data_IF_440407422168
#
_entry.id   IF_440407422168
#
_cell.length_a   1.000
_cell.length_b   1.000
_cell.length_c   1.000
_cell.angle_alpha   90.00
_cell.angle_beta   90.00
_cell.angle_gamma   90.00
#
_symmetry.space_group_name_H-M   'P 1'
#
loop_
_entity.id
_entity.type
_entity.pdbx_description
1 polymer ?
#
# COMPACT_ATOMS: atom_id res chain seq x y z
N UNK A 1 -0.01 -6.12 5.72
CA UNK A 1 0.84 -5.63 4.78
C UNK A 1 -0.22 -4.63 4.08
N UNK A 2 0.11 -3.16 4.27
CA UNK A 2 -1.00 -2.30 3.64
C UNK A 2 -0.10 -1.59 2.81
N UNK A 3 -0.44 -0.84 1.87
CA UNK A 3 -0.02 0.50 0.69
C UNK A 3 -0.92 1.65 1.36
N UNK A 4 -0.32 2.65 1.85
CA UNK A 4 -1.04 4.11 2.00
C UNK A 4 -0.31 4.54 1.19
N UNK A 5 -1.47 5.96 0.51
CA UNK A 5 -1.11 7.09 -0.23
C UNK A 5 -1.29 8.60 0.74
N UNK A 6 0.11 8.91 0.78
CA UNK A 6 -0.53 10.03 1.65
C UNK A 6 -0.03 11.36 0.53
N UNK A 7 -1.08 12.23 0.16
CA UNK A 7 -1.05 13.63 0.18
C UNK A 7 -0.32 14.62 0.79
N UNK A 8 0.70 15.46 1.05
CA UNK A 8 0.78 16.60 2.00
C UNK A 8 0.62 17.78 0.69
N UNK A 9 0.14 19.25 1.33
CA UNK A 9 -0.32 20.11 0.71
C UNK A 9 1.13 20.79 0.53
N UNK A 10 1.70 20.34 -1.16
CA UNK A 10 2.52 20.56 -1.40
C UNK A 10 2.99 19.74 -2.78
N UNK A 11 2.33 19.10 -3.33
CA UNK A 11 2.68 17.86 -4.47
C UNK A 11 3.79 16.75 -4.29
N UNK A 12 4.07 16.67 -3.12
CA UNK A 12 4.54 15.31 -2.53
C UNK A 12 3.92 14.38 -2.17
N UNK A 13 3.77 13.72 -2.99
CA UNK A 13 2.68 12.24 -2.93
C UNK A 13 4.03 11.21 -2.38
N UNK A 14 3.24 11.11 -0.86
CA UNK A 14 4.46 9.68 -0.22
C UNK A 14 3.69 8.29 0.32
N UNK A 15 4.07 7.11 -0.58
CA UNK A 15 3.56 6.16 -0.72
C UNK A 15 4.39 5.27 0.82
N UNK A 16 3.06 4.82 1.68
CA UNK A 16 3.55 4.09 2.81
C UNK A 16 3.41 2.87 2.82
N UNK A 17 4.13 1.76 2.77
CA UNK A 17 3.87 0.18 2.76
C UNK A 17 4.23 -0.02 4.20
N UNK A 18 3.14 -0.47 5.18
CA UNK A 18 3.06 -1.14 6.68
C UNK A 18 2.97 -2.34 5.95
N UNK A 19 3.59 -3.10 7.09
CA UNK A 19 3.72 -4.30 7.21
C UNK A 19 2.79 -4.76 8.50
N UNK A 20 2.68 -5.95 8.92
CA UNK A 20 1.61 -6.38 9.84
C UNK A 20 1.78 -5.73 11.30
N UNK A 21 3.21 -5.58 11.36
CA UNK A 21 4.02 -5.06 12.92
C UNK A 21 3.11 -3.62 13.11
N UNK A 22 2.84 -3.29 11.96
CA UNK A 22 2.63 -1.29 11.87
C UNK A 22 3.90 -0.95 11.75
N UNK A 23 4.97 -1.45 11.52
CA UNK A 23 6.71 -1.07 10.82
C UNK A 23 6.13 -0.71 9.16
N UNK A 24 6.56 0.37 9.30
CA UNK A 24 6.31 1.26 7.36
C UNK A 24 7.66 1.30 7.11
N UNK A 25 7.73 1.27 5.64
CA UNK A 25 8.63 2.31 4.47
C UNK A 25 7.64 3.00 3.75
N UNK A 26 8.85 4.14 4.08
CA UNK A 26 7.83 5.59 3.46
C UNK A 26 8.31 6.03 2.40
N UNK A 27 8.09 6.12 0.95
CA UNK A 27 8.54 5.38 -0.17
C UNK A 27 8.19 7.56 -1.04
N UNK A 28 8.60 8.33 -1.09
CA UNK A 28 8.56 9.76 -1.83
C UNK A 28 8.14 9.58 -3.39
N UNK A 29 7.09 10.34 -3.83
CA UNK A 29 7.52 10.41 -5.15
C UNK A 29 8.70 10.32 -5.68
N UNK A 30 9.59 11.25 -5.98
CA UNK A 30 10.67 11.62 -5.88
C UNK A 30 12.13 10.25 -6.33
N UNK A 31 11.21 9.39 -5.50
CA UNK A 31 12.16 7.78 -4.89
C UNK A 31 11.18 6.95 -5.61
N UNK A 32 10.44 7.47 -6.61
CA UNK A 32 9.21 6.11 -6.95
C UNK A 32 9.55 6.26 -8.12
N UNK A 33 9.95 4.91 -8.83
CA UNK A 33 10.08 4.56 -10.66
C UNK A 33 8.99 3.88 -11.30
N UNK A 34 9.17 4.09 -12.70
CA UNK A 34 8.09 3.14 -13.30
C UNK A 34 7.81 1.47 -12.71
N UNK A 35 9.15 0.96 -12.54
CA UNK A 35 9.30 -0.22 -11.81
C UNK A 35 8.42 -0.49 -10.36
N UNK A 36 8.38 0.97 -10.04
CA UNK A 36 8.00 0.52 -8.37
C UNK A 36 6.58 0.99 -8.77
N UNK A 37 5.59 1.50 -9.23
CA UNK A 37 4.28 1.36 -9.95
C UNK A 37 3.81 -0.03 -10.84
N UNK A 38 4.86 -0.67 -11.51
CA UNK A 38 4.62 -1.76 -11.90
C UNK A 38 4.49 -3.04 -11.09
N UNK A 39 5.35 -3.04 -10.05
CA UNK A 39 5.12 -4.08 -8.63
C UNK A 39 4.10 -4.01 -8.26
N UNK A 40 3.50 -2.45 -7.62
CA UNK A 40 2.38 -2.39 -7.16
C UNK A 40 0.90 -2.82 -8.03
N UNK A 41 1.22 -2.95 -9.77
CA UNK A 41 0.11 -3.22 -10.39
C UNK A 41 0.25 -4.74 -10.29
N UNK A 42 1.43 -5.59 -10.25
CA UNK A 42 1.20 -7.26 -10.11
C UNK A 42 0.66 -7.66 -8.55
N UNK A 43 0.46 -7.03 -7.65
CA UNK A 43 -0.55 -6.92 -6.55
C UNK A 43 -2.18 -7.43 -6.85
N UNK A 44 -2.50 -8.80 -5.79
CA UNK A 44 -4.00 -8.96 -6.75
C UNK A 44 -4.70 -7.85 -5.74
N UNK A 45 -6.39 -7.30 -6.22
CA UNK A 45 -6.50 -6.38 -5.47
C UNK A 45 -5.97 -4.76 -5.52
N UNK A 46 -4.95 -4.86 -6.11
CA UNK A 46 -4.39 -3.31 -6.36
C UNK A 46 -5.15 -2.27 -6.95
N UNK A 47 -5.84 -1.25 -5.66
CA UNK A 47 -6.84 -0.12 -6.89
C UNK A 47 -6.02 1.11 -7.28
N UNK A 48 -5.63 0.62 -8.64
CA UNK A 48 -4.71 1.62 -9.30
C UNK A 48 -5.56 2.94 -9.58
N UNK A 49 -6.97 3.01 -10.02
CA UNK A 49 -7.33 4.01 -10.31
C UNK A 49 -7.67 4.99 -8.71
N UNK A 50 -7.68 4.15 -7.67
CA UNK A 50 -7.89 4.79 -6.01
C UNK A 50 -6.56 5.59 -5.84
N UNK A 51 -5.34 4.64 -6.60
CA UNK A 51 -4.04 5.26 -6.25
C UNK A 51 -3.81 6.74 -6.99
N UNK A 52 -4.66 6.65 -8.35
CA UNK A 52 -4.24 7.72 -9.24
C UNK A 52 -5.26 8.86 -8.83
N UNK A 53 -6.54 8.78 -7.96
CA UNK A 53 -7.06 9.58 -7.45
C UNK A 53 -6.55 10.44 -6.60
N UNK A 54 -6.09 9.35 -5.31
CA UNK A 54 -5.09 10.02 -4.34
C UNK A 54 -4.14 10.91 -4.57
N UNK A 55 -3.35 10.26 -5.57
CA UNK A 55 -2.05 11.03 -6.21
C UNK A 55 -2.46 12.31 -6.62
N UNK A 56 -3.81 12.59 -7.52
CA UNK A 56 -4.42 13.67 -8.30
C UNK A 56 -4.99 14.75 -7.00
N UNK A 57 -5.31 14.35 -6.15
CA UNK A 57 -6.22 14.88 -5.03
C UNK A 57 -4.96 15.65 -4.34
N UNK A 58 -5.10 16.87 -4.45
CA UNK A 58 -4.38 18.13 -3.59
C UNK A 58 -4.93 18.78 -2.88
N UNK A 59 -6.12 17.19 -2.00
CA UNK A 59 -6.03 17.76 -0.68
C UNK A 59 -5.32 16.63 0.74
N UNK A 60 -4.69 17.16 1.50
CA UNK A 60 -4.63 16.36 2.93
C UNK A 60 -5.25 15.28 3.47
N UNK A 61 -4.22 14.32 3.02
CA UNK A 61 -5.03 12.92 3.47
C UNK A 61 -4.59 11.43 2.95
N UNK A 62 -4.69 10.69 4.10
CA UNK A 62 -4.09 8.92 3.86
C UNK A 62 -4.90 8.82 2.98
N UNK A 63 -4.92 7.81 2.05
CA UNK A 63 -5.63 6.85 1.33
C UNK A 63 -4.89 5.45 1.38
N UNK A 64 -6.05 4.35 1.47
CA UNK A 64 -5.35 2.91 1.44
C UNK A 64 -5.55 2.93 -0.28
N UNK A 65 -4.92 2.29 -1.03
CA UNK A 65 -4.68 1.69 -2.31
C UNK A 65 -5.00 0.41 -2.37
N UNK A 66 -4.14 -0.41 -1.26
CA UNK A 66 -4.10 -2.06 -0.77
C UNK A 66 -4.04 -2.50 0.32
N UNK A 67 -4.19 -3.97 0.58
CA UNK A 67 -3.98 -4.35 1.23
C UNK A 67 -3.88 -6.06 1.67
N UNK A 68 -2.85 -6.30 2.22
CA UNK A 68 -2.32 -7.82 1.60
C UNK A 68 -3.85 -8.70 2.25
N UNK A 69 -3.86 -9.72 1.32
CA UNK A 69 -5.38 -10.66 1.75
C UNK A 69 -4.26 -11.06 3.27
N UNK A 70 -5.45 -11.43 3.98
CA UNK A 70 -5.31 -11.89 5.62
C UNK A 70 -4.54 -13.25 4.89
N UNK A 71 -3.72 -13.90 5.47
CA UNK A 71 -3.17 -14.97 5.40
C UNK A 71 -3.95 -16.29 5.71
N UNK A 72 -3.97 -16.80 5.03
CA UNK A 72 -4.77 -18.26 5.08
C UNK A 72 -4.47 -18.90 6.76
N UNK A 73 -6.00 -18.10 7.90
CA UNK A 73 -5.64 -18.56 8.88
C UNK A 73 -4.59 -19.92 9.07
N UNK A 74 -3.88 -19.64 10.05
CA UNK A 74 -2.87 -20.73 9.84
C UNK A 74 -3.85 -21.70 9.99
N UNK A 75 -4.19 -22.86 9.44
CA UNK A 75 -5.12 -24.43 9.65
C UNK A 75 -4.69 -24.76 11.30
N UNK A 76 -5.73 -24.81 11.90
CA UNK A 76 -6.01 -25.48 13.36
C UNK A 76 -4.76 -26.64 13.55
N UNK A 77 -4.06 -26.65 13.85
CA UNK A 77 -2.12 -27.46 14.27
C UNK A 77 -3.27 -28.66 14.71
N UNK A 78 -3.72 -29.59 13.43
CA UNK A 78 -4.16 -30.82 13.94
C UNK A 78 -3.36 -31.61 14.80
N UNK A 79 -3.51 -31.86 15.97
CA UNK A 79 -2.47 -32.13 17.44
C UNK A 79 -3.81 -33.83 16.58
N UNK A 80 -2.40 -34.85 15.83
CA UNK A 80 -2.62 -35.82 15.79
C UNK A 80 -1.94 -36.49 16.77
N UNK A 81 -3.42 -37.13 17.09
CA UNK A 81 -3.06 -38.00 18.57
C UNK A 81 -2.83 -39.66 17.96
#
# INVERSE_FOLDING_TARGET
>A
MEVRVVTESGEDVLYILLDRDGEGCVVPRSATDATFLARLRYLPDFDLDRLTVAADSAHDGVVVVWRSPDPPSALPDLEYD
#
